data_IF_096990125127
#
_entry.id   IF_096990125127
#
_cell.length_a   1.000
_cell.length_b   1.000
_cell.length_c   1.000
_cell.angle_alpha   90.00
_cell.angle_beta   90.00
_cell.angle_gamma   90.00
#
_symmetry.space_group_name_H-M   'P 1'
#
loop_
_entity.id
_entity.type
_entity.pdbx_description
1 polymer ?
#
# COMPACT_ATOMS: atom_id res chain seq x y z
N UNK A 1 18.37 -6.15 -2.77
CA UNK A 1 18.32 -6.35 -1.38
C UNK A 1 18.64 -8.52 -1.66
N UNK A 2 18.13 -8.93 -1.83
CA UNK A 2 17.98 -10.64 -1.81
C UNK A 2 19.25 -10.58 -2.89
N UNK A 3 19.32 -10.15 -4.57
CA UNK A 3 20.80 -10.18 -4.80
C UNK A 3 21.88 -10.34 -4.27
N UNK A 4 22.27 -8.93 -2.90
CA UNK A 4 23.19 -8.92 -2.64
C UNK A 4 23.52 -9.27 -1.13
N UNK A 5 22.84 -10.21 -0.65
CA UNK A 5 22.65 -10.66 0.69
C UNK A 5 23.40 -11.98 0.56
N UNK A 6 24.48 -12.21 1.50
CA UNK A 6 24.80 -13.34 1.60
C UNK A 6 23.91 -14.65 1.90
N UNK A 7 24.35 -15.68 1.73
CA UNK A 7 23.63 -17.06 2.18
C UNK A 7 22.77 -17.72 3.32
N UNK A 8 23.21 -17.10 4.44
CA UNK A 8 22.74 -16.96 5.41
C UNK A 8 21.30 -16.16 5.54
N UNK A 9 21.68 -14.91 5.08
CA UNK A 9 20.54 -14.07 5.47
C UNK A 9 19.33 -14.16 3.98
N UNK A 10 20.03 -14.97 2.79
CA UNK A 10 18.63 -15.29 2.02
C UNK A 10 18.54 -16.57 2.40
N UNK A 11 18.62 -17.41 3.03
CA UNK A 11 17.89 -18.94 4.18
C UNK A 11 16.80 -18.01 4.98
N UNK A 12 17.26 -16.69 5.54
CA UNK A 12 16.23 -16.86 6.73
C UNK A 12 15.43 -15.95 5.73
N UNK A 13 15.50 -15.17 5.14
CA UNK A 13 14.19 -14.16 4.29
C UNK A 13 13.45 -15.22 3.74
N UNK A 14 14.47 -16.67 2.92
CA UNK A 14 13.23 -17.00 1.99
C UNK A 14 12.09 -18.33 3.41
N UNK A 15 12.73 -18.73 4.78
CA UNK A 15 12.05 -18.71 5.96
C UNK A 15 10.89 -18.32 5.82
N UNK A 16 11.21 -17.07 6.52
CA UNK A 16 10.15 -15.60 6.49
C UNK A 16 9.01 -15.83 5.36
N UNK A 17 9.36 -16.01 4.11
CA UNK A 17 8.77 -15.99 2.95
C UNK A 17 7.54 -17.36 3.08
N UNK A 18 8.15 -18.59 3.77
CA UNK A 18 7.77 -19.69 3.48
C UNK A 18 7.08 -19.80 4.56
N UNK A 19 6.80 -19.32 5.69
CA UNK A 19 6.21 -18.88 6.85
C UNK A 19 5.10 -18.05 6.85
N UNK A 20 4.68 -17.19 5.48
CA UNK A 20 4.04 -16.13 5.84
C UNK A 20 4.01 -14.78 6.30
N UNK A 21 5.11 -14.52 7.07
CA UNK A 21 5.99 -13.33 7.95
C UNK A 21 6.09 -12.60 7.02
N UNK A 22 7.04 -12.24 5.76
CA UNK A 22 7.04 -11.59 4.77
C UNK A 22 6.08 -11.90 3.54
N UNK A 23 5.47 -11.23 3.08
CA UNK A 23 4.64 -11.33 1.77
C UNK A 23 5.60 -10.73 0.71
N UNK A 24 5.22 -11.49 -0.39
CA UNK A 24 6.32 -11.10 -1.48
C UNK A 24 4.85 -10.37 -2.48
N UNK A 25 4.94 -8.97 -3.29
CA UNK A 25 4.10 -8.70 -4.33
C UNK A 25 4.36 -9.52 -5.99
N UNK A 26 3.38 -9.39 -6.35
CA UNK A 26 3.13 -10.16 -7.88
C UNK A 26 4.07 -9.08 -8.81
N UNK A 27 3.87 -7.85 -8.07
CA UNK A 27 4.69 -6.64 -9.19
C UNK A 27 5.78 -7.22 -9.07
N UNK A 28 7.16 -7.44 -9.79
CA UNK A 28 8.37 -7.12 -9.76
C UNK A 28 9.10 -5.89 -9.76
N UNK A 29 8.45 -4.51 -10.54
CA UNK A 29 8.26 -3.30 -10.29
C UNK A 29 7.18 -3.04 -10.10
N UNK A 30 7.19 -1.74 -9.78
CA UNK A 30 5.80 -0.50 -10.21
C UNK A 30 6.07 -0.44 -11.64
N UNK A 31 5.01 -0.53 -12.53
CA UNK A 31 5.06 0.00 -13.80
C UNK A 31 3.70 0.77 -14.00
N UNK A 32 4.06 1.23 -15.10
CA UNK A 32 3.19 2.80 -15.74
C UNK A 32 2.13 1.69 -16.60
N UNK A 33 1.06 2.32 -17.38
CA UNK A 33 0.28 1.81 -18.34
C UNK A 33 0.80 1.71 -19.41
N UNK A 34 2.23 2.24 -19.99
CA UNK A 34 2.33 2.48 -20.84
C UNK A 34 3.38 0.91 -21.34
N UNK A 35 3.43 0.12 -20.26
CA UNK A 35 4.11 -0.98 -20.64
C UNK A 35 3.55 -1.74 -21.47
N UNK A 36 4.19 -2.45 -21.81
CA UNK A 36 3.46 -3.45 -23.08
C UNK A 36 3.19 -4.89 -22.61
N UNK A 37 2.32 -5.57 -22.59
CA UNK A 37 1.58 -6.79 -21.97
C UNK A 37 2.81 -8.07 -22.17
N UNK A 38 3.50 -8.00 -23.41
CA UNK A 38 4.74 -8.80 -23.05
C UNK A 38 5.57 -8.20 -21.84
N UNK A 39 6.48 -7.77 -21.54
CA UNK A 39 7.00 -6.84 -20.36
C UNK A 39 6.35 -6.96 -19.06
N UNK A 40 4.71 -6.94 -19.22
CA UNK A 40 4.49 -6.96 -17.98
C UNK A 40 3.99 -8.66 -17.38
N UNK A 41 3.33 -9.06 -18.57
CA UNK A 41 3.38 -10.77 -17.93
C UNK A 41 5.13 -11.47 -17.62
N UNK A 42 6.02 -11.11 -18.37
CA UNK A 42 7.51 -11.55 -17.94
C UNK A 42 7.92 -11.16 -16.33
N UNK A 43 7.22 -9.81 -16.36
CA UNK A 43 7.80 -9.25 -14.75
C UNK A 43 6.44 -9.73 -13.45
N UNK A 44 5.82 -10.48 -14.03
CA UNK A 44 4.60 -11.23 -12.91
C UNK A 44 5.42 -12.60 -13.28
N UNK A 45 5.56 -13.14 -14.43
CA UNK A 45 6.34 -14.51 -14.20
C UNK A 45 7.28 -14.54 -13.26
N UNK A 46 8.67 -13.45 -13.18
CA UNK A 46 9.49 -13.38 -12.42
C UNK A 46 9.01 -13.34 -11.11
N UNK A 47 8.24 -12.67 -10.24
CA UNK A 47 7.22 -12.97 -9.03
C UNK A 47 6.81 -13.84 -8.84
N UNK A 48 6.13 -14.94 -9.59
CA UNK A 48 5.95 -16.27 -9.28
C UNK A 48 6.98 -17.40 -9.44
N UNK A 49 8.17 -16.98 -10.07
CA UNK A 49 9.33 -18.03 -10.07
C UNK A 49 10.05 -17.79 -8.78
N UNK A 50 9.48 -16.76 -8.27
CA UNK A 50 10.23 -16.43 -6.52
C UNK A 50 9.59 -17.19 -5.78
N UNK A 51 7.93 -17.34 -5.82
CA UNK A 51 6.65 -17.58 -5.20
C UNK A 51 7.53 -18.95 -5.24
N UNK A 52 7.41 -19.55 -6.07
CA UNK A 52 7.88 -21.56 -6.45
C UNK A 52 9.61 -21.53 -5.66
N UNK A 53 10.20 -20.54 -5.72
CA UNK A 53 11.45 -20.61 -4.82
C UNK A 53 11.49 -20.69 -3.38
N UNK A 54 10.92 -19.96 -3.14
CA UNK A 54 10.69 -20.12 -1.82
C UNK A 54 9.70 -20.94 -1.03
N UNK A 55 8.94 -21.09 -1.92
CA UNK A 55 7.56 -22.54 -1.40
C UNK A 55 6.58 -21.50 -1.03
N UNK A 56 6.43 -20.52 -0.99
CA UNK A 56 5.19 -19.62 -1.05
C UNK A 56 4.24 -18.98 -2.30
N UNK A 57 3.23 -19.35 -2.64
CA UNK A 57 2.60 -18.90 -3.47
C UNK A 57 2.32 -17.42 -2.85
N UNK A 58 2.37 -16.35 -4.59
CA UNK A 58 2.52 -15.33 -4.59
C UNK A 58 0.77 -14.45 -4.88
N UNK A 59 0.20 -14.24 -3.92
CA UNK A 59 -1.68 -14.12 -4.43
C UNK A 59 -1.44 -13.10 -4.60
N UNK A 60 -1.06 -12.33 -4.27
CA UNK A 60 -1.00 -10.49 -3.66
C UNK A 60 -0.40 -9.92 -4.47
N UNK A 61 -0.39 -8.69 -4.85
CA UNK A 61 0.03 -7.57 -5.31
C UNK A 61 -0.34 -6.16 -5.00
N UNK A 62 0.54 -5.18 -5.47
CA UNK A 62 0.45 -3.75 -4.67
C UNK A 62 0.99 -3.08 -5.47
N UNK A 63 0.50 -1.72 -6.22
CA UNK A 63 1.08 -0.15 -6.43
C UNK A 63 0.52 0.50 -5.84
N UNK A 64 1.25 1.66 -5.60
CA UNK A 64 1.26 3.07 -5.43
C UNK A 64 1.91 3.63 -5.74
N UNK A 65 1.87 5.57 -6.26
CA UNK A 65 2.23 6.20 -6.45
C UNK A 65 3.01 5.79 -8.00
N UNK A 66 1.84 5.41 -8.92
CA UNK A 66 2.64 5.49 -10.41
C UNK A 66 1.13 6.33 -10.86
N UNK A 67 1.34 5.75 -12.41
CA UNK A 67 0.51 6.71 -13.58
C UNK A 67 -0.93 6.12 -13.61
N UNK A 68 -0.75 4.62 -12.35
CA UNK A 68 -2.10 4.31 -12.59
C UNK A 68 -2.23 2.58 -13.27
N UNK A 69 -3.02 2.43 -14.10
CA UNK A 69 -2.97 0.83 -14.26
C UNK A 69 -4.37 0.51 -15.39
N UNK A 70 -3.33 -0.01 -16.27
CA UNK A 70 -4.38 -0.37 -17.53
C UNK A 70 -5.01 -1.20 -17.50
N UNK A 71 -6.15 -1.57 -17.92
CA UNK A 71 -7.81 -2.23 -17.52
C UNK A 71 -7.22 -3.98 -17.68
N UNK A 72 -6.31 -4.43 -19.01
CA UNK A 72 -5.90 -5.42 -19.16
C UNK A 72 -4.69 -5.75 -18.06
N UNK A 73 -4.41 -5.12 -17.19
CA UNK A 73 -3.60 -5.83 -15.71
C UNK A 73 -4.45 -6.11 -15.42
N UNK A 74 -5.75 -6.21 -14.78
CA UNK A 74 -6.87 -7.03 -14.38
C UNK A 74 -6.41 -8.57 -14.61
N UNK A 75 -6.54 -8.82 -16.23
CA UNK A 75 -6.44 -10.04 -16.61
C UNK A 75 -4.87 -10.58 -16.41
N UNK A 76 -3.92 -9.90 -16.82
CA UNK A 76 -2.69 -10.67 -16.24
C UNK A 76 -2.37 -10.47 -14.93
N UNK A 77 -2.88 -9.76 -14.12
CA UNK A 77 -2.58 -10.21 -12.47
C UNK A 77 -3.34 -11.59 -12.34
N UNK A 78 -4.49 -11.84 -12.56
CA UNK A 78 -5.54 -13.02 -12.56
C UNK A 78 -5.06 -13.87 -13.44
N UNK A 79 -4.51 -14.21 -14.19
CA UNK A 79 -3.43 -15.27 -15.16
C UNK A 79 -2.19 -15.49 -14.84
N UNK A 80 -1.52 -14.90 -13.75
CA UNK A 80 -0.69 -14.73 -12.78
C UNK A 80 -0.67 -15.40 -11.52
N UNK A 81 -1.85 -16.18 -11.15
CA UNK A 81 -2.06 -16.22 -9.97
C UNK A 81 -2.56 -15.49 -8.67
N UNK A 82 -2.31 -14.60 -9.31
CA UNK A 82 -2.61 -12.85 -8.19
C UNK A 82 -4.43 -12.45 -8.05
N UNK A 83 -4.61 -12.56 -6.93
CA UNK A 83 -6.20 -12.59 -6.56
C UNK A 83 -6.43 -11.42 -6.05
N UNK A 84 -5.44 -10.78 -4.93
CA UNK A 84 -5.78 -9.46 -4.27
C UNK A 84 -4.67 -8.14 -4.95
N UNK A 85 -5.18 -7.30 -5.03
CA UNK A 85 -4.71 -6.30 -5.21
C UNK A 85 -4.88 -5.27 -4.05
N UNK A 86 -3.66 -4.66 -3.64
CA UNK A 86 -3.84 -3.28 -3.39
C UNK A 86 -3.06 -1.83 -3.77
N UNK A 87 -3.77 -0.74 -4.13
CA UNK A 87 -3.63 0.63 -4.34
C UNK A 87 -3.88 1.72 -3.84
N UNK A 88 -2.89 2.34 -3.43
CA UNK A 88 -3.51 4.11 -3.08
C UNK A 88 -2.78 5.23 -3.67
N UNK A 89 -4.04 5.47 -4.44
CA UNK A 89 -3.92 6.91 -5.29
C UNK A 89 -3.36 7.67 -4.55
N UNK A 90 -2.18 8.56 -5.19
CA UNK A 90 -2.17 9.99 -4.51
C UNK A 90 -3.38 11.00 -4.68
N UNK A 91 -3.60 11.15 -3.11
CA UNK A 91 -4.95 12.41 -2.78
C UNK A 91 -4.61 13.38 -3.14
N UNK A 92 -3.36 14.39 -3.62
CA UNK A 92 -3.11 15.51 -3.10
C UNK A 92 -3.03 16.19 -5.00
N UNK A 93 -3.09 15.35 -5.96
CA UNK A 93 -3.55 15.61 -6.83
C UNK A 93 -4.92 15.67 -7.59
N UNK A 94 -5.80 14.98 -7.22
CA UNK A 94 -7.36 14.86 -7.47
C UNK A 94 -8.16 14.13 -6.79
N UNK A 95 -9.09 13.83 -7.12
CA UNK A 95 -10.01 12.38 -6.92
C UNK A 95 -9.51 11.54 -6.98
N UNK A 96 -10.22 10.53 -5.80
CA UNK A 96 -10.13 8.88 -6.21
C UNK A 96 -10.60 8.07 -7.66
N UNK A 97 -10.37 7.31 -8.19
CA UNK A 97 -11.16 6.52 -8.97
C UNK A 97 -12.50 5.52 -8.03
N UNK A 98 -13.52 5.98 -8.82
CA UNK A 98 -15.20 5.72 -8.16
C UNK A 98 -15.07 6.13 -6.92
N UNK A 99 -14.95 7.25 -6.92
CA UNK A 99 -15.11 8.44 -5.25
C UNK A 99 -14.84 7.55 -3.97
N UNK A 100 -14.33 6.71 -3.88
CA UNK A 100 -14.29 5.63 -2.68
C UNK A 100 -12.88 5.57 -2.52
N UNK A 101 -12.60 5.48 -1.31
CA UNK A 101 -11.16 5.14 -0.46
C UNK A 101 -11.93 4.18 0.13
N UNK A 102 -10.72 3.18 0.96
CA UNK A 102 -10.30 2.46 2.00
C UNK A 102 -12.21 1.18 1.87
N UNK A 103 -12.12 0.97 0.47
CA UNK A 103 -13.14 0.03 0.47
C UNK A 103 -12.79 -1.00 -0.23
N UNK A 104 -13.20 -1.77 -0.33
CA UNK A 104 -13.20 -3.29 -1.65
C UNK A 104 -13.88 -2.82 -2.49
N UNK A 105 -13.51 -3.56 -4.01
CA UNK A 105 -14.05 -3.63 -5.31
C UNK A 105 -13.59 -4.93 -5.92
N UNK A 106 -14.30 -5.31 -6.66
CA UNK A 106 -13.89 -6.44 -7.59
C UNK A 106 -13.11 -5.56 -8.74
N UNK A 107 -12.11 -5.48 -9.33
CA UNK A 107 -11.72 -4.87 -10.83
C UNK A 107 -11.94 -6.39 -11.65
N UNK A 108 -12.65 -6.02 -12.44
CA UNK A 108 -13.23 -7.00 -13.85
C UNK A 108 -12.29 -6.50 -14.69
N UNK A 109 -11.44 -7.42 -15.53
CA UNK A 109 -10.66 -7.30 -16.64
C UNK A 109 -11.27 -7.76 -18.24
N UNK A 110 -10.93 -7.19 -19.44
CA UNK A 110 -11.53 -7.41 -19.73
C UNK A 110 -11.38 -8.72 -20.30
N UNK A 111 -11.45 -9.83 -20.22
CA UNK A 111 -11.61 -11.32 -20.12
C UNK A 111 -13.01 -11.17 -19.23
N UNK A 112 -13.39 -10.68 -18.37
CA UNK A 112 -14.56 -11.11 -16.82
C UNK A 112 -13.51 -11.70 -16.27
N UNK A 113 -12.38 -11.78 -15.71
CA UNK A 113 -11.66 -11.70 -14.57
C UNK A 113 -11.63 -11.46 -13.50
N UNK A 114 -11.46 -11.46 -12.25
CA UNK A 114 -11.58 -10.58 -11.18
C UNK A 114 -10.64 -10.85 -10.49
N UNK A 115 -10.37 -9.41 -10.14
CA UNK A 115 -9.49 -9.73 -9.14
C UNK A 115 -9.41 -8.51 -7.63
N UNK A 116 -9.84 -8.73 -6.35
CA UNK A 116 -10.12 -8.56 -5.38
C UNK A 116 -8.91 -6.90 -5.24
N UNK A 117 -9.42 -5.68 -5.54
CA UNK A 117 -9.15 -4.75 -5.19
C UNK A 117 -9.61 -4.23 -3.68
N UNK A 118 -8.52 -3.55 -3.39
CA UNK A 118 -8.33 -2.66 -2.18
C UNK A 118 -7.83 -1.09 -2.60
N UNK A 119 -8.88 0.27 -2.59
CA UNK A 119 -8.03 1.56 -3.05
C UNK A 119 -8.24 2.08 -1.33
N UNK A 120 -6.98 2.15 -0.98
CA UNK A 120 -6.94 3.02 0.01
C UNK A 120 -6.54 3.82 0.21
N UNK A 121 -6.04 4.80 1.70
CA UNK A 121 -5.64 5.97 1.77
C UNK A 121 -4.50 6.01 1.55
N UNK A 122 -3.65 7.33 0.89
CA UNK A 122 -2.25 7.24 0.95
C UNK A 122 -0.91 6.59 1.73
N UNK A 123 -0.45 5.97 0.53
CA UNK A 123 0.47 4.55 0.56
C UNK A 123 1.53 5.10 1.90
N UNK A 124 1.35 6.42 2.42
CA UNK A 124 2.09 7.26 3.57
C UNK A 124 1.46 7.49 5.01
N UNK A 125 0.17 6.90 4.87
CA UNK A 125 -0.95 7.30 6.12
C UNK A 125 0.05 6.58 7.66
N UNK A 126 0.46 6.17 7.63
CA UNK A 126 0.98 5.05 8.94
C UNK A 126 2.46 5.79 8.91
N UNK A 127 2.84 6.24 8.22
CA UNK A 127 4.04 7.32 8.34
C UNK A 127 3.36 8.85 9.03
N UNK A 128 2.42 8.95 8.37
CA UNK A 128 1.85 10.60 8.51
C UNK A 128 0.91 10.83 9.97
N UNK A 129 0.91 8.97 10.74
CA UNK A 129 -0.10 9.12 11.76
C UNK A 129 1.49 8.52 12.71
N UNK A 130 2.44 8.65 12.88
CA UNK A 130 3.44 7.96 13.22
C UNK A 130 3.65 7.14 13.84
N UNK A 131 3.37 5.85 12.78
CA UNK A 131 3.35 4.70 13.24
C UNK A 131 5.36 4.54 12.66
N UNK A 132 5.81 5.02 12.08
CA UNK A 132 7.32 5.21 12.08
C UNK A 132 7.26 6.43 12.65
N UNK A 133 8.22 6.60 13.47
CA UNK A 133 9.37 7.84 13.87
C UNK A 133 10.08 8.85 13.30
N UNK A 134 9.95 9.68 13.27
CA UNK A 134 10.67 11.05 12.35
C UNK A 134 10.03 11.18 11.26
N UNK A 135 8.55 10.98 10.92
CA UNK A 135 7.94 11.37 9.81
C UNK A 135 8.22 12.52 9.69
N UNK A 136 8.47 13.36 7.99
CA UNK A 136 9.03 14.54 7.68
C UNK A 136 7.57 14.63 6.66
N UNK A 137 6.80 14.24 6.71
CA UNK A 137 5.45 14.77 5.86
C UNK A 137 4.25 14.03 6.26
N UNK A 138 3.23 15.08 5.61
CA UNK A 138 1.56 14.73 5.53
C UNK A 138 0.88 15.09 4.38
N UNK A 139 0.69 13.73 3.65
CA UNK A 139 -0.26 14.40 2.72
C UNK A 139 -1.81 14.33 2.85
N UNK A 140 -2.25 13.01 3.23
CA UNK A 140 -3.60 13.07 3.84
C UNK A 140 -4.21 13.54 4.90
N UNK A 141 -3.51 13.64 6.09
CA UNK A 141 -3.60 14.27 7.40
C UNK A 141 -3.60 15.96 7.71
N UNK A 142 -4.34 16.75 7.72
CA UNK A 142 -4.52 18.31 7.60
C UNK A 142 -5.03 18.48 8.49
N UNK A 143 -4.15 18.81 9.26
CA UNK A 143 -4.79 18.84 11.03
C UNK A 143 -3.92 19.90 11.69
N UNK A 144 -3.99 20.48 13.01
CA UNK A 144 -2.85 21.39 13.49
C UNK A 144 -1.53 20.53 13.60
N UNK A 145 -1.08 19.61 13.58
CA UNK A 145 0.15 19.42 13.79
C UNK A 145 0.85 19.54 12.36
N UNK A 146 0.27 19.55 11.19
CA UNK A 146 0.45 19.38 10.21
C UNK A 146 1.84 20.30 9.71
N UNK A 147 1.37 21.68 9.93
CA UNK A 147 2.34 23.07 9.67
C UNK A 147 3.51 22.86 10.86
N UNK A 148 3.38 21.59 12.26
CA UNK A 148 4.58 21.73 13.03
C UNK A 148 5.25 20.30 12.29
N UNK A 149 5.06 19.33 11.36
CA UNK A 149 5.53 18.16 11.02
C UNK A 149 6.42 19.30 9.66
N UNK A 150 5.84 20.12 8.66
CA UNK A 150 7.00 20.87 7.53
C UNK A 150 7.82 21.67 8.42
N UNK A 151 7.68 22.87 9.57
CA UNK A 151 7.84 23.85 9.76
C UNK A 151 9.38 23.51 10.58
N UNK A 152 10.20 22.57 11.18
CA UNK A 152 11.06 22.72 12.15
C UNK A 152 10.53 22.77 13.22
N UNK A 153 9.22 23.31 13.69
CA UNK A 153 9.22 23.29 14.61
C UNK A 153 8.44 21.88 15.80
N UNK A 154 8.43 21.46 15.38
CA UNK A 154 8.27 19.81 15.89
C UNK A 154 9.82 19.28 16.67
N UNK A 155 10.94 19.78 15.96
CA UNK A 155 12.25 19.38 16.04
C UNK A 155 12.57 19.93 17.26
N UNK A 156 11.83 21.28 17.90
CA UNK A 156 12.30 22.18 18.68
C UNK A 156 11.30 21.95 20.01
N UNK A 157 10.93 20.83 20.30
CA UNK A 157 10.03 20.03 21.91
C UNK A 157 11.12 19.63 22.56
N UNK A 158 10.97 19.34 23.86
CA UNK A 158 12.26 19.06 24.89
C UNK A 158 11.87 17.67 24.56
N UNK A 159 10.91 17.45 24.46
CA UNK A 159 11.07 15.60 24.11
C UNK A 159 10.05 15.18 23.15
N UNK A 160 10.83 15.19 22.02
CA UNK A 160 10.47 14.78 20.64
C UNK A 160 9.20 13.24 20.33
N UNK A 161 10.05 12.31 21.40
CA UNK A 161 9.40 10.90 21.18
C UNK A 161 8.29 10.83 22.19
N UNK A 162 7.75 11.25 23.01
CA UNK A 162 6.66 11.89 23.89
C UNK A 162 5.64 13.04 23.39
N UNK A 163 5.97 13.74 22.48
CA UNK A 163 5.29 14.64 21.49
C UNK A 163 4.50 13.87 20.22
N UNK A 164 5.68 13.05 19.78
CA UNK A 164 5.73 11.83 18.22
C UNK A 164 4.07 10.83 18.57
N UNK A 165 4.46 10.42 20.05
CA UNK A 165 3.24 9.50 20.90
C UNK A 165 2.23 10.21 21.03
N UNK A 166 1.92 11.41 21.38
CA UNK A 166 0.66 12.13 21.82
C UNK A 166 -0.09 12.81 20.44
N UNK A 167 0.84 12.46 19.27
CA UNK A 167 0.60 12.76 17.76
C UNK A 167 -0.07 11.66 17.62
N UNK A 168 0.50 10.45 17.79
CA UNK A 168 -0.02 9.21 17.11
C UNK A 168 -1.36 8.63 17.83
N UNK A 169 -1.31 8.99 18.70
CA UNK A 169 -2.34 8.95 20.03
C UNK A 169 -3.87 9.53 19.16
N UNK A 170 -3.50 11.12 19.18
CA UNK A 170 -4.39 11.88 18.65
C UNK A 170 -5.07 11.86 17.40
N UNK A 171 -4.01 11.53 16.25
CA UNK A 171 -4.04 11.15 15.01
C UNK A 171 -4.91 9.89 14.61
N UNK A 172 -4.60 8.84 15.29
CA UNK A 172 -6.06 7.36 15.44
C UNK A 172 -6.95 7.74 16.12
N UNK A 173 -6.88 8.09 17.04
CA UNK A 173 -8.46 8.49 17.46
C UNK A 173 -9.66 9.22 16.30
N UNK A 174 -8.98 10.59 15.95
CA UNK A 174 -9.17 11.12 15.00
C UNK A 174 -9.77 10.89 13.86
N UNK A 175 -8.89 9.70 13.19
CA UNK A 175 -9.32 9.30 11.91
C UNK A 175 -10.15 7.68 12.22
N UNK A 176 -9.87 7.34 13.58
CA UNK A 176 -11.22 6.35 13.62
C UNK A 176 -12.86 6.76 13.99
N UNK A 177 -12.51 8.12 14.43
CA UNK A 177 -13.86 8.82 14.87
C UNK A 177 -14.31 9.32 13.14
N UNK A 178 -13.74 9.76 12.50
CA UNK A 178 -14.31 10.05 10.89
C UNK A 178 -14.70 9.06 10.75
N UNK A 179 -13.79 7.94 10.57
CA UNK A 179 -14.17 6.72 9.96
C UNK A 179 -15.67 6.23 10.53
N UNK A 180 -15.87 6.52 11.52
CA UNK A 180 -17.45 6.21 12.37
C UNK A 180 -18.56 7.05 11.99
N UNK A 181 -18.29 8.46 11.62
CA UNK A 181 -18.74 9.28 11.28
C UNK A 181 -19.10 8.82 9.94
N UNK A 182 -18.94 8.73 8.82
CA UNK A 182 -18.57 8.19 7.68
C UNK A 182 -19.57 6.82 7.46
N UNK A 183 -19.73 6.29 8.46
CA UNK A 183 -20.72 4.98 8.27
C UNK A 183 -19.69 4.03 7.82
N UNK A 184 -18.42 3.74 8.23
CA UNK A 184 -17.30 2.70 7.98
C UNK A 184 -17.74 1.51 8.02
N UNK A 185 -18.03 0.24 7.58
CA UNK A 185 -18.57 -0.60 7.33
C UNK A 185 -17.96 -2.03 8.33
N UNK A 186 -16.57 -1.54 8.11
CA UNK A 186 -15.60 -3.35 8.51
C UNK A 186 -15.45 -2.52 9.73
N UNK A 187 -14.83 -3.93 10.54
CA UNK A 187 -14.17 -3.63 12.10
C UNK A 187 -12.72 -3.42 12.04
N UNK A 188 -12.09 -3.41 10.35
CA UNK A 188 -10.57 -3.11 10.50
C UNK A 188 -10.41 -2.16 9.29
N UNK A 189 -9.46 -1.68 10.00
CA UNK A 189 -8.80 -0.40 8.72
C UNK A 189 -7.25 -0.55 8.54
N UNK A 190 -6.43 -0.14 7.12
CA UNK A 190 -5.31 -0.95 6.73
C UNK A 190 -4.66 0.83 6.71
N UNK A 191 -3.24 0.37 7.63
CA UNK A 191 -2.60 1.72 7.57
C UNK A 191 -1.27 1.65 7.02
N UNK A 192 -0.95 1.87 5.83
CA UNK A 192 0.29 1.58 4.77
C UNK A 192 1.37 2.07 5.56
N UNK A 193 2.50 1.59 5.70
CA UNK A 193 3.45 2.30 6.30
C UNK A 193 4.90 2.41 4.98
N UNK A 194 5.41 3.27 4.34
CA UNK A 194 6.06 2.87 3.41
C UNK A 194 7.75 3.01 3.67
N UNK A 195 8.52 3.23 5.13
CA UNK A 195 9.53 2.95 5.04
C UNK A 195 9.73 3.77 6.52
N UNK A 196 11.17 3.93 7.06
CA UNK A 196 11.35 4.61 8.41
C UNK A 196 11.16 5.73 8.65
N UNK A 197 11.39 6.44 7.37
CA UNK A 197 10.80 8.46 7.69
C UNK A 197 9.81 8.55 6.93
N UNK A 198 9.97 8.13 5.61
CA UNK A 198 9.22 8.44 4.36
C UNK A 198 9.43 7.41 3.76
N UNK A 199 9.02 7.84 2.10
CA UNK A 199 8.89 6.61 1.03
C UNK A 199 10.68 6.52 0.83
N UNK A 200 10.69 4.97 0.01
CA UNK A 200 11.86 4.42 -0.66
C UNK A 200 13.31 5.01 0.80
N UNK A 201 12.49 4.58 1.50
CA UNK A 201 13.46 4.25 3.06
C UNK A 201 13.38 2.83 3.79
N UNK A 202 14.56 2.14 4.39
CA UNK A 202 14.60 0.98 4.40
C UNK A 202 13.39 0.69 5.95
N UNK A 203 12.96 -0.75 6.25
CA UNK A 203 11.78 -0.45 6.94
C UNK A 203 12.71 -0.38 8.61
N UNK A 204 11.63 -0.17 9.48
CA UNK A 204 11.86 0.66 10.96
C UNK A 204 11.27 -1.07 11.56
N UNK A 205 12.37 -0.89 12.55
CA UNK A 205 11.95 -2.35 13.82
C UNK A 205 10.71 -1.51 15.05
N UNK A 206 11.20 -0.20 15.39
CA UNK A 206 10.42 0.70 16.09
C UNK A 206 8.95 0.68 15.97
N UNK A 207 8.21 0.19 14.21
CA UNK A 207 7.34 0.11 14.00
C UNK A 207 6.69 -1.35 15.09
N UNK A 208 7.05 -1.99 14.89
CA UNK A 208 6.60 -3.19 15.90
C UNK A 208 6.76 -2.24 17.37
N UNK A 209 7.60 -2.13 17.88
CA UNK A 209 8.11 -2.07 19.23
C UNK A 209 6.79 -0.39 19.15
N UNK A 210 6.19 0.28 18.53
CA UNK A 210 5.26 0.73 18.17
C UNK A 210 3.88 0.09 18.74
N UNK A 211 3.62 -0.47 17.62
CA UNK A 211 2.60 -1.05 17.77
C UNK A 211 2.09 -2.24 18.74
N UNK A 212 3.40 -2.98 19.77
CA UNK A 212 3.04 -3.31 20.81
C UNK A 212 2.85 -2.32 21.85
N UNK A 213 3.11 -1.07 22.07
CA UNK A 213 2.47 -0.10 23.42
C UNK A 213 1.19 -0.10 22.96
N UNK A 214 1.07 0.88 21.74
CA UNK A 214 -0.76 0.92 21.21
C UNK A 214 -1.96 -0.40 21.70
N UNK A 215 -0.95 -1.81 21.34
CA UNK A 215 -1.69 -2.48 21.99
C UNK A 215 -1.54 -3.08 23.30
N UNK A 216 -1.29 -2.21 24.29
CA UNK A 216 -0.86 -2.13 25.84
C UNK A 216 -2.32 -1.25 26.11
N UNK A 217 -1.39 -0.28 25.60
CA UNK A 217 -2.17 1.52 25.71
C UNK A 217 -4.10 1.18 25.66
N UNK A 218 -4.24 0.30 24.10
CA UNK A 218 -5.65 0.28 23.93
C UNK A 218 -6.61 -1.29 24.12
N UNK A 219 -5.79 -1.79 25.31
CA UNK A 219 -6.20 -2.74 25.35
C UNK A 219 -7.75 -3.33 25.31
N UNK A 220 -8.09 -4.23 24.72
CA UNK A 220 -9.79 -4.24 24.80
C UNK A 220 -10.70 -3.29 24.19
N UNK A 221 -9.76 -2.47 22.91
CA UNK A 221 -10.57 -1.73 22.78
C UNK A 221 -10.15 -1.64 20.76
N UNK A 222 -8.86 -1.51 20.90
CA UNK A 222 -8.28 -1.54 19.58
C UNK A 222 -7.12 -2.53 19.88
N UNK A 223 -7.19 -3.29 18.45
CA UNK A 223 -5.85 -4.22 18.41
C UNK A 223 -5.26 -4.02 17.05
N UNK A 224 -3.89 -3.41 17.08
CA UNK A 224 -3.07 -3.48 15.78
C UNK A 224 -2.19 -4.86 15.47
N UNK A 225 -2.25 -4.94 14.34
CA UNK A 225 -1.45 -5.39 13.56
C UNK A 225 -1.03 -5.51 12.32
N UNK A 226 0.46 -6.20 12.60
CA UNK A 226 1.40 -5.92 11.47
C UNK A 226 0.54 -6.85 10.74
N UNK A 227 0.16 -6.75 9.09
CA UNK A 227 -0.20 -7.83 8.14
C UNK A 227 0.68 -7.93 7.03
N UNK A 228 0.59 -8.98 6.43
CA UNK A 228 0.63 -8.93 4.61
C UNK A 228 -0.17 -8.87 3.98
N UNK A 229 0.13 -8.48 2.80
CA UNK A 229 -0.90 -8.55 2.03
C UNK A 229 -2.12 -9.27 2.00
N UNK A 230 -1.53 -10.28 1.60
CA UNK A 230 -2.31 -11.30 1.60
C UNK A 230 -3.58 -11.90 2.88
N UNK A 231 -2.69 -11.41 4.32
CA UNK A 231 -3.50 -11.70 5.59
C UNK A 231 -4.85 -10.57 5.74
N UNK A 232 -4.11 -9.60 5.13
CA UNK A 232 -4.94 -8.19 4.72
C UNK A 232 -6.48 -8.70 4.29
N UNK A 233 -6.52 -8.92 3.01
CA UNK A 233 -7.12 -9.25 1.65
C UNK A 233 -8.18 -10.76 2.71
N UNK A 234 -7.50 -11.69 3.15
CA UNK A 234 -8.16 -12.31 3.89
C UNK A 234 -9.29 -12.12 4.81
N UNK A 235 -8.55 -10.95 6.08
CA UNK A 235 -9.52 -10.57 6.39
C UNK A 235 -10.82 -9.72 5.79
N UNK A 236 -10.43 -8.67 4.55
CA UNK A 236 -11.30 -8.44 3.91
C UNK A 236 -12.66 -9.70 3.46
N UNK A 237 -11.94 -10.47 2.78
CA UNK A 237 -13.09 -11.44 2.54
C UNK A 237 -14.24 -11.85 3.53
N UNK A 238 -13.38 -12.38 4.88
CA UNK A 238 -14.22 -12.65 5.93
C UNK A 238 -15.46 -11.54 6.30
N UNK A 239 -15.29 -10.14 6.13
CA UNK A 239 -15.97 -9.05 6.39
C UNK A 239 -16.94 -8.45 5.24
N UNK A 240 -16.47 -8.12 3.85
CA UNK A 240 -16.94 -7.87 3.02
C UNK A 240 -18.13 -8.32 2.39
N UNK A 241 -19.44 -7.93 2.52
CA UNK A 241 -20.50 -8.58 0.97
C UNK A 241 -20.76 -7.65 0.30
N UNK A 242 -21.24 -8.23 -0.74
CA UNK A 242 -22.07 -7.10 -1.99
C UNK A 242 -20.80 -6.37 -2.70
N UNK A 243 -19.76 -6.85 -2.42
CA UNK A 243 -18.39 -6.21 -3.27
C UNK A 243 -18.81 -5.95 -4.45
N UNK A 244 -18.78 -4.31 -4.58
CA UNK A 244 -19.28 -3.64 -6.08
C UNK A 244 -17.80 -4.53 -6.88
N UNK A 245 -18.29 -4.01 -8.48
CA UNK A 245 -17.42 -4.77 -9.53
C UNK A 245 -17.30 -3.76 -10.81
N UNK A 246 -15.89 -3.31 -10.58
CA UNK A 246 -15.51 -1.93 -11.42
C UNK A 246 -14.30 -2.60 -13.19
N UNK A 247 -15.23 -1.98 -13.94
CA UNK A 247 -14.64 -2.53 -14.97
C UNK A 247 -14.23 -0.90 -15.57
N UNK A 248 -12.66 -0.92 -16.58
CA UNK A 248 -11.84 -0.22 -16.97
C UNK A 248 -10.54 0.38 -16.15
N UNK A 249 -10.30 1.45 -17.00
CA UNK A 249 -8.68 1.57 -16.29
C UNK A 249 -9.01 2.27 -15.21
N UNK A 250 -7.70 1.97 -14.36
CA UNK A 250 -7.59 2.86 -12.98
C UNK A 250 -6.43 3.55 -12.89
N UNK A 251 -6.93 4.51 -13.30
CA UNK A 251 -6.18 5.94 -13.65
C UNK A 251 -5.97 6.80 -12.10
N UNK A 252 -4.39 7.13 -12.43
CA UNK A 252 -4.01 8.00 -11.20
C UNK A 252 -3.12 9.16 -11.75
N UNK A 253 -3.53 9.82 -11.09
CA UNK A 253 -3.04 11.80 -11.71
C UNK A 253 -1.47 11.97 -11.84
N UNK A 254 -0.72 10.83 -11.72
CA UNK A 254 0.31 10.61 -12.50
C UNK A 254 0.62 10.87 -13.78
N UNK A 255 -0.52 10.39 -14.34
CA UNK A 255 -1.04 10.10 -15.69
C UNK A 255 -0.94 11.58 -16.83
N UNK A 256 -1.07 12.93 -15.83
CA UNK A 256 -1.58 14.09 -16.76
C UNK A 256 -0.31 14.47 -17.37
N UNK A 257 1.03 14.16 -16.97
CA UNK A 257 2.29 13.71 -17.48
C UNK A 257 2.49 13.18 -18.80
N UNK A 258 2.07 12.27 -19.31
CA UNK A 258 1.45 11.57 -20.58
C UNK A 258 0.75 12.36 -21.54
N UNK A 259 0.15 13.06 -21.51
CA UNK A 259 -0.61 13.88 -22.33
C UNK A 259 0.38 14.82 -22.95
N UNK A 260 1.00 15.31 -22.13
CA UNK A 260 1.76 16.51 -21.93
C UNK A 260 3.50 16.55 -22.72
N UNK A 261 3.32 15.02 -22.90
CA UNK A 261 4.73 14.78 -23.72
C UNK A 261 4.84 13.61 -24.91
N UNK A 262 3.49 14.54 -25.85
CA UNK A 262 2.99 12.94 -26.87
C UNK A 262 4.48 12.05 -27.83
N UNK A 263 5.10 13.31 -28.15
CA UNK A 263 6.67 12.68 -28.89
C UNK A 263 7.27 11.51 -28.30
N UNK A 264 7.65 12.40 -26.77
CA UNK A 264 8.77 11.03 -26.16
C UNK A 264 8.02 9.96 -25.52
N UNK A 265 6.69 9.91 -25.43
CA UNK A 265 5.78 8.64 -25.21
C UNK A 265 6.07 8.13 -25.93
N UNK A 266 5.42 9.03 -27.89
CA UNK A 266 5.97 7.59 -29.08
C UNK A 266 7.02 7.11 -28.96
N UNK A 267 8.24 7.54 -29.06
CA UNK A 267 9.83 6.65 -28.99
C UNK A 267 9.68 6.07 -28.32
N UNK A 268 8.91 6.15 -26.87
CA UNK A 268 9.52 4.43 -25.93
C UNK A 268 8.34 3.86 -26.11
N UNK A 269 7.26 4.03 -26.76
CA UNK A 269 6.52 3.06 -27.22
C UNK A 269 6.90 2.07 -28.73
N UNK A 270 8.04 2.81 -29.80
CA UNK A 270 8.59 2.41 -30.68
C UNK A 270 9.41 1.69 -30.50
N UNK A 271 10.28 1.74 -28.95
CA UNK A 271 11.51 1.14 -28.64
C UNK A 271 11.50 -0.29 -28.25
#
# INVERSE_FOLDING_TARGET
FYQMADEELKKKFEAYVRSGEIGLSGNYLNMTELVSAPVLNDSLDKMQAYGKKTGHPIVAGMSADINGLAWGYADALYNHGVRYFYTALHPHHGMFPNYHKTLPYYWEGPSGNRVLMWNGDHYHLGNEMFFSPHSGSAYTIRDELYDHINSKLFYDVEDEEAAEEAALHTRIERYLHNLEDEKYPYSMVPFMVSGAITDNAPPSKEIARRVNKLNEYYKGKIHFQMATLEQFFQEVEKQAKDIPVYRGDFTDWWADGIGSTPHPVKLYLDA
#
